data_IF_610509813002
#
_entry.id   IF_610509813002
#
_cell.length_a   1.000
_cell.length_b   1.000
_cell.length_c   1.000
_cell.angle_alpha   90.00
_cell.angle_beta   90.00
_cell.angle_gamma   90.00
#
_symmetry.space_group_name_H-M   'P 1'
#
loop_
_entity.id
_entity.type
_entity.pdbx_description
1 polymer ?
#
# COMPACT_ATOMS: atom_id res chain seq x y z
N UNK A 1 47.93 -30.57 8.83
CA UNK A 1 48.18 -31.75 8.97
C UNK A 1 46.84 -32.68 7.60
N UNK A 2 47.60 -33.07 6.75
CA UNK A 2 46.94 -33.62 5.78
C UNK A 2 46.95 -34.94 5.95
N UNK A 3 46.46 -36.20 4.99
CA UNK A 3 46.97 -37.63 4.49
C UNK A 3 46.12 -37.58 3.08
N UNK A 4 46.89 -37.50 1.98
CA UNK A 4 47.95 -39.03 1.57
C UNK A 4 46.91 -39.64 0.59
N UNK A 5 46.91 -39.39 -0.61
CA UNK A 5 47.50 -40.31 -2.04
C UNK A 5 46.60 -41.99 -1.80
N UNK A 6 45.41 -42.25 -2.74
CA UNK A 6 45.11 -43.45 -3.35
C UNK A 6 45.55 -43.59 -4.91
N UNK A 7 46.53 -43.87 -5.42
CA UNK A 7 47.00 -44.16 -6.73
C UNK A 7 46.46 -45.62 -7.19
N UNK A 8 45.32 -45.62 -8.24
CA UNK A 8 45.08 -46.85 -8.54
C UNK A 8 45.27 -46.96 -10.16
N UNK A 9 45.94 -48.01 -10.30
CA UNK A 9 46.37 -48.28 -11.77
C UNK A 9 45.46 -47.98 -12.78
N UNK A 10 45.78 -47.90 -14.19
CA UNK A 10 45.16 -48.37 -15.32
C UNK A 10 45.72 -49.46 -15.75
N UNK A 11 44.89 -50.32 -15.99
CA UNK A 11 44.67 -51.49 -17.39
C UNK A 11 44.45 -50.76 -18.48
N UNK A 12 44.87 -51.01 -19.29
CA UNK A 12 45.03 -51.02 -20.37
C UNK A 12 44.24 -51.99 -21.01
N UNK A 13 42.91 -51.71 -21.54
CA UNK A 13 41.83 -52.68 -22.32
C UNK A 13 41.90 -52.82 -23.70
N UNK A 14 42.69 -53.28 -24.63
CA UNK A 14 42.76 -53.80 -26.14
C UNK A 14 41.19 -54.03 -26.47
N UNK A 15 40.44 -53.25 -27.08
CA UNK A 15 38.96 -53.77 -27.76
C UNK A 15 39.26 -54.81 -28.67
N UNK A 16 38.75 -55.90 -29.11
CA UNK A 16 38.54 -56.88 -29.94
C UNK A 16 38.18 -56.01 -31.26
N UNK A 17 39.01 -56.45 -32.26
CA UNK A 17 38.28 -56.29 -34.01
C UNK A 17 37.44 -57.04 -33.81
N UNK A 18 36.11 -56.48 -33.86
CA UNK A 18 34.60 -56.78 -34.91
C UNK A 18 34.73 -56.28 -36.44
N UNK A 19 34.68 -57.15 -37.46
CA UNK A 19 34.39 -56.38 -38.45
C UNK A 19 33.21 -56.78 -38.82
N UNK A 20 32.49 -55.32 -39.37
CA UNK A 20 31.07 -56.27 -40.43
C UNK A 20 29.72 -56.15 -39.75
N UNK A 21 29.24 -54.84 -39.08
CA UNK A 21 27.88 -54.78 -39.19
C UNK A 21 27.56 -54.27 -40.35
N UNK A 22 25.72 -54.83 -40.84
CA UNK A 22 25.98 -54.60 -42.10
C UNK A 22 25.02 -53.10 -42.08
N UNK A 23 25.58 -52.24 -43.28
CA UNK A 23 25.15 -50.82 -43.84
C UNK A 23 23.85 -50.60 -43.65
N UNK A 24 22.67 -51.50 -43.35
CA UNK A 24 21.46 -50.88 -42.84
C UNK A 24 21.01 -50.78 -42.00
N UNK A 25 22.04 -51.24 -40.45
CA UNK A 25 21.81 -50.91 -38.96
C UNK A 25 21.74 -49.58 -39.01
N UNK A 26 22.89 -49.17 -39.74
CA UNK A 26 23.65 -47.64 -39.47
C UNK A 26 22.46 -46.54 -39.43
N UNK A 27 22.10 -46.68 -41.18
CA UNK A 27 21.31 -45.96 -41.89
C UNK A 27 19.89 -46.01 -40.44
N UNK A 28 19.57 -46.85 -40.07
CA UNK A 28 18.00 -46.93 -39.51
C UNK A 28 18.70 -46.48 -37.75
N UNK A 29 19.58 -46.38 -37.50
CA UNK A 29 20.01 -45.38 -36.50
C UNK A 29 20.30 -44.39 -36.34
N UNK A 30 20.58 -43.77 -37.48
CA UNK A 30 20.65 -42.43 -38.09
C UNK A 30 19.44 -41.66 -38.37
N UNK A 31 18.51 -42.58 -38.81
CA UNK A 31 17.05 -42.30 -39.27
C UNK A 31 16.14 -42.24 -37.69
N UNK A 32 16.57 -42.74 -37.28
CA UNK A 32 15.99 -42.51 -35.51
C UNK A 32 16.35 -41.66 -34.41
N UNK A 33 17.86 -41.00 -35.12
CA UNK A 33 18.58 -39.91 -34.03
C UNK A 33 17.67 -38.80 -34.43
N UNK A 34 17.47 -38.71 -36.13
CA UNK A 34 16.92 -37.52 -36.89
C UNK A 34 15.68 -37.08 -36.51
N UNK A 35 14.86 -38.28 -36.31
CA UNK A 35 13.57 -38.63 -35.79
C UNK A 35 13.36 -37.80 -34.34
N UNK A 36 13.83 -38.49 -33.60
CA UNK A 36 13.79 -37.67 -32.25
C UNK A 36 14.92 -36.41 -31.94
N UNK A 37 15.47 -35.65 -32.89
CA UNK A 37 15.76 -34.71 -32.79
C UNK A 37 14.72 -33.82 -33.43
N UNK A 38 13.71 -34.04 -34.49
CA UNK A 38 12.82 -33.43 -34.82
C UNK A 38 11.79 -33.40 -33.90
N UNK A 39 11.10 -34.36 -33.09
CA UNK A 39 10.49 -34.04 -31.97
C UNK A 39 11.00 -33.23 -30.86
N UNK A 40 11.91 -33.21 -30.91
CA UNK A 40 12.69 -32.19 -30.11
C UNK A 40 12.56 -30.66 -30.51
N UNK A 41 12.15 -30.38 -31.78
CA UNK A 41 12.06 -29.20 -32.46
C UNK A 41 10.81 -28.49 -32.69
N UNK A 42 9.86 -29.83 -32.20
CA UNK A 42 8.54 -29.42 -31.94
C UNK A 42 8.29 -28.21 -30.45
N UNK A 43 9.55 -27.25 -30.66
CA UNK A 43 8.89 -26.34 -29.06
C UNK A 43 7.75 -26.13 -29.26
N UNK A 44 7.32 -26.20 -28.38
CA UNK A 44 5.99 -26.32 -27.60
C UNK A 44 5.86 -24.42 -28.21
N UNK A 45 4.53 -23.92 -28.59
CA UNK A 45 4.17 -23.17 -29.37
C UNK A 45 3.94 -22.51 -27.75
N UNK A 46 4.95 -22.21 -27.04
CA UNK A 46 4.16 -20.77 -26.01
C UNK A 46 4.15 -19.70 -27.24
N UNK A 47 3.38 -19.86 -27.57
CA UNK A 47 2.31 -18.36 -28.01
C UNK A 47 2.14 -17.86 -26.29
N UNK A 48 3.10 -16.78 -25.60
CA UNK A 48 2.93 -15.46 -25.10
C UNK A 48 1.75 -14.75 -26.16
N UNK A 49 0.72 -15.06 -25.51
CA UNK A 49 -0.57 -14.34 -25.63
C UNK A 49 -0.47 -12.92 -25.16
N UNK A 50 0.21 -12.03 -25.78
CA UNK A 50 0.45 -10.70 -25.22
C UNK A 50 -0.96 -10.47 -25.15
N UNK A 51 -1.10 -10.07 -23.87
CA UNK A 51 -2.57 -9.57 -22.75
C UNK A 51 -3.34 -9.44 -23.85
N UNK A 52 -4.47 -10.54 -22.93
CA UNK A 52 -5.85 -10.57 -23.27
C UNK A 52 -6.51 -9.38 -23.14
N UNK A 53 -6.82 -8.73 -24.64
CA UNK A 53 -7.62 -7.42 -24.34
C UNK A 53 -8.65 -7.39 -23.51
N UNK A 54 -8.51 -6.46 -22.28
CA UNK A 54 -9.07 -6.63 -21.06
C UNK A 54 -10.23 -6.01 -21.56
N UNK A 55 -11.26 -6.74 -21.92
CA UNK A 55 -12.58 -6.13 -22.09
C UNK A 55 -13.08 -6.16 -20.74
N UNK A 56 -13.15 -6.50 -19.71
CA UNK A 56 -14.00 -6.25 -18.61
C UNK A 56 -13.67 -5.04 -17.73
N UNK A 57 -12.12 -5.02 -17.97
CA UNK A 57 -12.28 -3.79 -16.84
C UNK A 57 -11.66 -2.83 -16.98
N UNK A 58 -12.77 -1.35 -16.38
CA UNK A 58 -12.26 0.00 -17.64
C UNK A 58 -11.66 0.91 -16.79
N UNK A 59 -11.58 0.86 -15.51
CA UNK A 59 -10.60 1.57 -14.39
C UNK A 59 -9.80 0.89 -13.43
N UNK A 60 -8.46 1.64 -13.14
CA UNK A 60 -8.52 1.35 -11.48
C UNK A 60 -8.69 2.68 -10.38
N UNK A 61 -8.81 1.97 -9.67
CA UNK A 61 -9.50 2.86 -9.08
C UNK A 61 -8.63 2.37 -7.25
N UNK A 62 -7.76 3.76 -7.04
CA UNK A 62 -7.43 3.69 -5.55
C UNK A 62 -7.26 5.00 -4.37
N UNK A 63 -7.69 4.86 -3.73
CA UNK A 63 -7.68 5.78 -2.54
C UNK A 63 -8.32 4.83 -1.04
N UNK A 64 -8.52 6.10 -0.70
CA UNK A 64 -9.68 6.15 0.69
C UNK A 64 -10.36 7.85 0.69
N UNK A 65 -11.64 7.43 1.43
CA UNK A 65 -12.75 8.81 1.31
C UNK A 65 -12.39 8.58 3.33
N UNK A 66 -12.33 9.65 3.94
CA UNK A 66 -12.58 10.10 5.09
C UNK A 66 -13.34 11.72 5.41
N UNK A 67 -14.08 10.86 6.10
CA UNK A 67 -14.90 12.07 6.26
C UNK A 67 -14.91 12.84 7.35
N UNK A 68 -13.54 13.01 8.22
CA UNK A 68 -13.05 14.20 8.68
C UNK A 68 -11.73 15.12 7.81
N UNK A 69 -11.80 14.74 6.42
CA UNK A 69 -10.82 15.71 5.78
C UNK A 69 -11.57 16.58 5.13
N UNK A 70 -11.38 17.78 5.02
CA UNK A 70 -12.08 19.04 4.24
C UNK A 70 -11.83 18.66 2.83
N UNK A 71 -11.01 17.70 1.81
CA UNK A 71 -10.80 17.13 0.74
C UNK A 71 -10.19 15.79 0.63
N UNK A 72 -10.86 15.14 -0.17
CA UNK A 72 -11.02 13.72 -0.33
C UNK A 72 -10.20 13.49 -1.61
N UNK A 73 -9.23 12.41 -1.78
CA UNK A 73 -8.38 12.47 -3.33
C UNK A 73 -8.76 11.01 -3.61
N UNK A 74 -9.00 10.68 -4.85
CA UNK A 74 -8.90 9.72 -5.54
C UNK A 74 -8.19 9.22 -6.23
N UNK A 75 -7.65 8.29 -6.63
CA UNK A 75 -6.91 7.98 -7.92
C UNK A 75 -7.74 7.58 -9.38
N UNK A 76 -7.59 7.50 -10.40
CA UNK A 76 -8.72 7.02 -10.89
C UNK A 76 -8.25 6.93 -12.49
N UNK A 77 -7.63 6.08 -13.31
CA UNK A 77 -7.16 5.74 -14.56
C UNK A 77 -7.43 4.66 -14.84
N UNK A 78 -8.01 4.74 -16.55
CA UNK A 78 -8.11 3.64 -17.31
C UNK A 78 -7.16 2.89 -16.98
N UNK A 79 -7.53 1.42 -16.98
CA UNK A 79 -6.67 0.17 -17.18
C UNK A 79 -6.17 0.04 -18.62
N UNK A 80 -4.49 0.04 -18.71
CA UNK A 80 -4.25 0.34 -19.68
C UNK A 80 -3.19 -0.92 -20.59
N UNK A 81 -3.06 -0.60 -21.71
CA UNK A 81 -1.84 -1.66 -22.56
C UNK A 81 -0.23 -1.07 -22.26
N UNK A 82 -0.32 0.60 -21.32
CA UNK A 82 0.98 1.08 -21.34
C UNK A 82 1.40 1.80 -19.68
N UNK A 83 2.14 1.22 -19.55
CA UNK A 83 2.63 1.77 -17.77
C UNK A 83 2.79 2.56 -17.84
N UNK A 84 3.39 3.93 -18.39
CA UNK A 84 3.46 5.43 -18.41
C UNK A 84 2.51 6.14 -18.45
N UNK A 85 1.70 6.34 -17.29
CA UNK A 85 0.85 7.71 -17.68
C UNK A 85 1.38 9.03 -18.32
N UNK A 86 0.95 9.55 -19.37
CA UNK A 86 1.48 10.88 -20.09
C UNK A 86 0.36 11.53 -19.24
N UNK A 87 0.47 13.45 -19.48
CA UNK A 87 0.16 14.19 -19.34
C UNK A 87 -1.76 15.01 -19.69
N UNK A 88 -1.88 13.97 -20.42
CA UNK A 88 -3.05 13.82 -21.38
C UNK A 88 -4.40 13.80 -20.21
N UNK A 89 -5.83 14.47 -20.39
CA UNK A 89 -6.72 14.29 -19.29
C UNK A 89 -7.12 12.88 -19.52
N UNK A 90 -7.94 12.20 -18.58
CA UNK A 90 -8.07 11.01 -18.26
C UNK A 90 -9.54 11.19 -18.67
N UNK A 91 -10.36 9.82 -20.17
CA UNK A 91 -11.36 10.35 -20.57
C UNK A 91 -12.36 9.66 -19.31
N UNK A 92 -13.04 10.21 -18.38
CA UNK A 92 -13.46 9.90 -17.18
C UNK A 92 -14.12 11.35 -16.78
N UNK A 93 -15.69 10.90 -16.26
CA UNK A 93 -16.49 11.74 -15.45
C UNK A 93 -16.34 10.86 -13.82
N UNK A 94 -16.17 11.26 -13.07
CA UNK A 94 -16.11 10.77 -11.63
C UNK A 94 -16.94 11.57 -10.98
N UNK A 95 -17.94 10.58 -10.33
CA UNK A 95 -19.37 10.67 -9.75
C UNK A 95 -18.59 9.90 -8.23
N UNK A 96 -19.34 11.13 -7.08
CA UNK A 96 -19.38 10.36 -5.52
C UNK A 96 -21.12 10.73 -5.15
N UNK A 97 -21.92 9.70 -5.61
CA UNK A 97 -22.98 9.55 -4.57
C UNK A 97 -23.21 8.91 -3.42
N UNK A 98 -23.79 9.62 -2.71
CA UNK A 98 -24.33 9.89 -1.05
C UNK A 98 -25.40 8.49 -1.23
N UNK A 99 -25.61 7.64 -0.51
CA UNK A 99 -26.83 6.50 -0.95
C UNK A 99 -27.67 6.08 -0.30
N UNK A 100 -27.93 7.18 0.68
CA UNK A 100 -28.93 7.47 1.79
C UNK A 100 -30.13 8.26 1.31
N UNK A 101 -28.87 9.54 0.56
CA UNK A 101 -30.01 11.31 0.31
C UNK A 101 -29.90 10.63 -1.16
N UNK A 102 -29.36 10.17 -2.32
CA UNK A 102 -29.02 9.66 -3.54
C UNK A 102 -28.60 11.02 -3.86
N UNK A 103 -27.63 12.21 -3.39
CA UNK A 103 -27.36 13.22 -3.74
C UNK A 103 -26.11 12.83 -4.55
N UNK A 104 -25.22 13.74 -5.76
CA UNK A 104 -24.39 12.84 -6.62
C UNK A 104 -23.64 14.04 -6.71
N UNK A 105 -22.46 14.01 -7.13
CA UNK A 105 -21.30 15.54 -7.04
C UNK A 105 -20.39 14.45 -7.81
N UNK A 106 -20.11 15.79 -8.98
CA UNK A 106 -18.84 15.47 -10.00
C UNK A 106 -17.46 15.72 -8.73
N UNK A 107 -16.73 14.77 -8.99
CA UNK A 107 -15.33 15.20 -8.64
C UNK A 107 -14.20 15.88 -9.33
N UNK A 108 -13.62 17.14 -9.13
CA UNK A 108 -12.67 17.48 -10.03
C UNK A 108 -11.50 16.88 -9.97
N UNK A 109 -10.41 17.02 -11.31
CA UNK A 109 -9.65 16.28 -11.86
C UNK A 109 -8.42 17.32 -11.53
N UNK A 110 -7.10 16.60 -10.85
CA UNK A 110 -5.65 17.12 -11.14
C UNK A 110 -4.93 16.24 -11.57
N UNK A 111 -3.65 17.32 -12.67
CA UNK A 111 -2.62 16.42 -13.01
C UNK A 111 -1.59 16.83 -11.45
N UNK A 112 -0.99 15.75 -11.05
CA UNK A 112 0.58 16.01 -10.51
C UNK A 112 1.52 15.37 -11.27
N UNK A 113 2.46 16.58 -10.93
CA UNK A 113 3.59 15.92 -12.06
C UNK A 113 4.83 15.67 -10.61
N UNK A 114 5.59 14.39 -11.26
CA UNK A 114 6.48 13.84 -10.22
C UNK A 114 8.11 14.00 -11.31
N UNK A 115 8.77 14.61 -10.87
CA UNK A 115 9.85 15.08 -12.15
C UNK A 115 9.63 15.28 -13.31
N UNK A 116 10.55 14.54 -14.33
CA UNK A 116 10.21 15.55 -15.87
C UNK A 116 9.18 14.32 -16.42
N UNK A 117 9.06 13.53 -16.07
CA UNK A 117 8.14 12.08 -16.93
C UNK A 117 7.10 11.40 -16.25
N UNK A 118 6.53 11.55 -14.64
CA UNK A 118 5.72 11.16 -14.22
C UNK A 118 4.73 11.79 -14.01
N UNK A 119 3.68 11.65 -14.31
CA UNK A 119 2.21 11.91 -13.98
C UNK A 119 1.24 11.05 -13.36
N UNK A 120 0.80 11.70 -12.53
CA UNK A 120 -0.58 11.30 -11.96
C UNK A 120 -1.80 12.04 -12.04
N UNK A 121 -2.89 11.78 -12.64
CA UNK A 121 -4.24 12.28 -12.28
C UNK A 121 -5.22 11.45 -10.78
N UNK A 122 -5.64 12.77 -10.22
CA UNK A 122 -6.09 12.33 -9.00
C UNK A 122 -7.50 12.65 -9.08
N UNK A 123 -8.76 12.83 -8.90
CA UNK A 123 -9.89 13.02 -8.71
C UNK A 123 -10.11 13.73 -7.62
N UNK A 124 -11.18 15.36 -6.85
CA UNK A 124 -11.43 15.37 -5.46
C UNK A 124 -12.79 16.56 -5.48
N UNK A 125 -12.85 15.99 -3.83
CA UNK A 125 -14.00 16.83 -3.82
C UNK A 125 -14.15 17.39 -2.50
N UNK A 126 -14.44 18.25 -1.94
CA UNK A 126 -14.92 19.19 -1.33
C UNK A 126 -16.26 19.07 -0.25
N UNK A 127 -16.43 17.91 -0.79
CA UNK A 127 -18.17 17.61 -0.25
C UNK A 127 -17.76 16.50 1.42
N UNK A 128 -18.48 17.70 1.95
CA UNK A 128 -18.21 16.67 3.46
C UNK A 128 -19.22 15.05 3.21
N UNK A 129 -18.36 14.56 4.11
CA UNK A 129 -18.84 12.89 4.07
C UNK A 129 -19.34 12.43 5.56
N UNK A 130 -20.27 11.72 5.82
CA UNK A 130 -21.10 11.48 7.35
C UNK A 130 -20.29 10.27 7.18
N UNK A 131 -19.82 10.28 8.32
CA UNK A 131 -19.25 9.17 9.46
C UNK A 131 -20.72 8.01 9.24
N UNK A 132 -20.44 6.83 9.65
CA UNK A 132 -21.85 6.09 9.20
C UNK A 132 -22.12 5.64 8.04
N UNK A 133 -22.32 6.47 6.58
CA UNK A 133 -23.00 6.39 5.47
C UNK A 133 -22.60 5.43 4.66
N UNK A 134 -22.92 5.13 3.50
CA UNK A 134 -22.63 4.17 2.32
C UNK A 134 -22.22 5.57 1.33
N UNK A 135 -21.50 5.58 0.91
CA UNK A 135 -21.44 6.24 -0.66
C UNK A 135 -20.71 5.22 -1.90
N UNK A 136 -21.01 5.69 -3.01
CA UNK A 136 -20.85 4.93 -4.15
C UNK A 136 -20.00 6.35 -5.02
N UNK A 137 -18.85 5.72 -5.74
CA UNK A 137 -17.91 6.25 -6.65
C UNK A 137 -18.01 5.29 -8.05
N UNK A 138 -18.18 6.33 -9.04
CA UNK A 138 -18.23 5.82 -10.34
C UNK A 138 -17.53 6.67 -10.97
N UNK A 139 -16.83 6.04 -11.59
CA UNK A 139 -15.81 6.39 -13.10
C UNK A 139 -16.03 5.75 -14.31
N UNK A 140 -16.78 6.76 -15.04
CA UNK A 140 -17.24 6.67 -16.54
C UNK A 140 -16.95 7.11 -17.25
N UNK A 141 -16.31 6.36 -18.67
CA UNK A 141 -15.59 7.31 -20.02
C UNK A 141 -16.89 7.83 -20.82
N UNK A 142 -16.15 8.58 -22.04
CA UNK A 142 -17.27 8.70 -23.47
C UNK A 142 -18.04 7.73 -23.89
N UNK A 143 -17.68 6.46 -23.84
CA UNK A 143 -18.15 5.54 -24.60
C UNK A 143 -19.26 4.86 -23.31
N UNK A 144 -19.22 5.23 -22.06
CA UNK A 144 -20.66 4.83 -21.42
C UNK A 144 -19.81 3.21 -20.75
N UNK A 145 -18.64 3.33 -20.74
CA UNK A 145 -18.12 2.09 -20.16
C UNK A 145 -17.54 2.84 -18.53
N UNK A 146 -17.93 1.63 -17.32
CA UNK A 146 -17.83 2.63 -16.53
C UNK A 146 -17.26 1.21 -15.33
N UNK A 147 -16.71 1.64 -14.12
CA UNK A 147 -16.27 1.11 -13.14
C UNK A 147 -16.84 1.57 -11.94
N UNK A 148 -17.17 1.06 -10.55
CA UNK A 148 -17.77 1.55 -9.56
C UNK A 148 -17.33 0.71 -8.49
N UNK A 149 -17.36 1.70 -7.31
CA UNK A 149 -17.28 0.92 -5.82
C UNK A 149 -18.46 1.55 -4.52
N UNK A 150 -18.50 0.38 -3.92
CA UNK A 150 -19.45 1.17 -2.69
C UNK A 150 -18.64 0.62 -1.59
N UNK A 151 -18.91 1.84 -0.83
CA UNK A 151 -17.89 2.23 0.59
C UNK A 151 -18.73 2.54 1.64
N UNK A 152 -19.04 2.00 2.68
CA UNK A 152 -19.30 2.35 3.84
C UNK A 152 -18.67 3.06 5.13
N UNK A 153 -18.16 4.02 5.24
CA UNK A 153 -17.50 4.85 6.73
C UNK A 153 -17.98 4.81 7.47
N UNK A 154 -16.96 4.19 8.03
CA UNK A 154 -16.94 3.68 9.86
C UNK A 154 -17.52 5.15 10.95
N UNK A 155 -18.53 4.81 11.81
CA UNK A 155 -18.77 5.50 12.41
C UNK A 155 -18.08 6.42 13.45
N UNK A 156 -18.29 7.68 14.08
CA UNK A 156 -17.15 8.38 14.16
C UNK A 156 -17.08 7.83 15.67
N UNK A 157 -15.79 8.42 15.99
CA UNK A 157 -15.31 7.70 17.41
C UNK A 157 -14.85 9.05 17.95
N UNK A 158 -14.51 9.21 19.64
CA UNK A 158 -14.05 10.19 20.20
C UNK A 158 -13.03 10.30 19.78
N UNK A 159 -12.44 11.73 20.11
CA UNK A 159 -11.33 12.29 20.47
C UNK A 159 -10.40 11.49 21.16
N UNK A 160 -8.89 10.99 20.32
CA UNK A 160 -8.28 9.95 21.38
C UNK A 160 -7.43 10.98 22.40
N UNK A 161 -6.98 10.29 23.70
CA UNK A 161 -6.93 11.14 24.89
C UNK A 161 -5.11 10.67 24.95
N UNK A 162 -4.89 11.77 25.22
CA UNK A 162 -2.92 11.98 25.48
C UNK A 162 -2.29 12.02 26.67
N UNK A 163 -2.45 11.01 27.59
CA UNK A 163 -1.87 11.37 28.80
C UNK A 163 -0.13 11.17 28.90
N UNK A 164 0.39 12.04 29.27
CA UNK A 164 1.81 12.26 29.46
C UNK A 164 2.23 12.00 30.52
N UNK A 165 3.08 11.35 30.96
CA UNK A 165 3.46 10.87 32.51
C UNK A 165 5.08 11.47 33.00
N UNK A 166 6.08 11.22 33.82
CA UNK A 166 7.01 11.79 33.91
C UNK A 166 8.01 10.45 33.17
N UNK A 167 9.01 11.50 32.58
CA UNK A 167 10.00 10.56 31.61
C UNK A 167 9.53 10.73 30.14
N UNK A 168 9.75 9.16 29.95
CA UNK A 168 9.87 9.25 28.32
C UNK A 168 8.51 8.46 28.06
N UNK A 169 7.71 8.21 28.61
CA UNK A 169 6.47 7.37 28.56
C UNK A 169 5.25 8.13 28.47
N UNK A 170 4.59 8.09 27.86
CA UNK A 170 3.22 8.55 26.96
C UNK A 170 1.85 7.54 26.99
N UNK A 171 0.77 7.75 27.38
CA UNK A 171 -0.37 6.42 26.87
C UNK A 171 -1.12 7.39 26.07
N UNK A 172 -1.51 6.55 25.06
CA UNK A 172 -2.83 6.81 24.03
C UNK A 172 -4.13 6.36 24.67
N UNK A 173 -5.20 6.66 25.03
CA UNK A 173 -6.24 6.11 24.76
C UNK A 173 -7.39 6.66 23.41
N UNK A 174 -7.84 5.57 22.73
CA UNK A 174 -8.57 5.36 21.79
C UNK A 174 -9.75 4.12 22.40
N UNK A 175 -10.89 4.97 22.48
CA UNK A 175 -12.34 4.37 22.47
C UNK A 175 -12.61 3.07 21.14
N UNK A 176 -13.51 2.09 22.00
CA UNK A 176 -13.15 1.28 20.79
C UNK A 176 -13.92 1.56 19.45
N UNK A 177 -13.38 1.47 18.48
CA UNK A 177 -13.76 1.35 17.11
C UNK A 177 -13.45 0.04 16.46
N UNK A 178 -14.61 -0.29 15.62
CA UNK A 178 -14.68 -1.90 14.83
C UNK A 178 -13.12 -1.98 14.11
N UNK A 179 -12.21 -1.11 13.87
CA UNK A 179 -11.27 -1.41 13.23
C UNK A 179 -10.26 -0.03 13.03
N UNK A 180 -9.37 -0.43 14.33
CA UNK A 180 -8.54 0.85 13.96
C UNK A 180 -7.54 0.42 12.72
N UNK A 181 -7.06 1.20 12.06
CA UNK A 181 -5.94 0.90 11.09
C UNK A 181 -4.92 1.53 10.44
N UNK A 182 -4.65 2.78 11.35
CA UNK A 182 -3.90 3.53 11.43
C UNK A 182 -3.87 4.16 12.55
N UNK A 183 -2.16 4.38 13.25
CA UNK A 183 -1.86 5.04 14.53
C UNK A 183 -0.38 5.68 14.37
N UNK A 184 -0.26 6.90 14.32
CA UNK A 184 0.90 7.47 13.61
C UNK A 184 1.46 8.85 15.26
N UNK A 185 2.45 8.91 15.46
CA UNK A 185 3.07 9.95 15.64
C UNK A 185 3.74 10.46 15.32
N UNK A 186 3.36 11.90 15.26
CA UNK A 186 4.53 12.93 14.32
C UNK A 186 4.77 13.79 15.17
N UNK A 187 6.02 13.76 14.93
CA UNK A 187 7.46 14.75 15.36
C UNK A 187 7.81 16.18 14.46
N UNK A 188 8.01 17.26 14.97
CA UNK A 188 8.70 18.14 14.84
C UNK A 188 10.41 17.76 15.17
N UNK A 189 11.55 18.24 14.09
CA UNK A 189 12.64 18.30 13.87
C UNK A 189 12.26 19.72 13.91
N UNK A 190 13.70 20.07 14.79
CA UNK A 190 13.79 21.76 14.59
C UNK A 190 15.63 21.20 14.36
N UNK A 191 16.25 21.84 13.15
CA UNK A 191 16.88 22.07 12.94
C UNK A 191 17.85 23.25 12.44
N UNK A 192 18.83 23.77 12.61
CA UNK A 192 19.16 24.90 12.74
C UNK A 192 18.70 25.94 12.19
N UNK A 193 18.60 25.72 10.67
CA UNK A 193 17.56 26.22 9.21
C UNK A 193 16.46 26.25 9.36
N UNK A 194 15.68 25.07 9.51
CA UNK A 194 14.82 24.78 9.07
C UNK A 194 13.67 23.74 10.21
N UNK A 195 12.15 23.28 10.01
CA UNK A 195 12.03 22.40 10.42
C UNK A 195 11.60 21.41 9.76
N UNK A 196 11.49 20.37 9.71
CA UNK A 196 11.14 18.89 9.23
C UNK A 196 10.52 17.74 10.21
N UNK A 197 9.15 17.40 9.39
CA UNK A 197 8.23 16.66 10.46
C UNK A 197 8.47 15.17 10.02
N UNK A 198 8.39 14.46 10.43
CA UNK A 198 9.24 13.16 11.05
C UNK A 198 7.60 11.73 11.60
N UNK A 199 7.56 11.38 10.61
CA UNK A 199 5.99 10.89 10.39
C UNK A 199 6.19 8.97 11.60
N UNK A 200 6.44 8.90 12.65
CA UNK A 200 6.71 7.34 13.14
C UNK A 200 4.76 6.38 13.07
N UNK A 201 4.48 5.24 12.29
CA UNK A 201 3.62 4.68 12.03
C UNK A 201 3.19 3.73 13.15
N UNK A 202 2.93 2.98 14.23
CA UNK A 202 2.35 2.54 15.07
C UNK A 202 1.80 1.12 14.57
N UNK A 203 2.21 0.56 14.39
CA UNK A 203 1.49 -1.07 13.21
C UNK A 203 0.16 -1.01 13.88
N UNK A 204 -0.83 -1.29 13.78
CA UNK A 204 -2.22 -1.87 14.77
C UNK A 204 -2.08 -3.54 14.95
N UNK A 205 -1.40 -3.52 14.05
CA UNK A 205 -1.29 -5.40 13.80
C UNK A 205 -0.08 -5.41 15.05
N UNK A 206 1.15 -4.85 14.91
CA UNK A 206 2.50 -5.33 15.56
C UNK A 206 2.20 -4.52 17.19
N UNK A 207 1.30 -3.96 17.12
CA UNK A 207 1.78 -3.33 19.35
C UNK A 207 1.43 -4.71 19.96
N UNK A 208 2.47 -5.16 20.08
CA UNK A 208 2.87 -6.38 21.34
C UNK A 208 2.42 -5.63 22.70
N UNK A 209 1.87 -4.10 22.87
CA UNK A 209 1.09 -3.61 23.95
C UNK A 209 0.21 -2.93 23.97
N UNK A 210 -0.53 -3.44 22.95
CA UNK A 210 -1.92 -3.25 22.66
C UNK A 210 -2.77 -4.16 23.42
N UNK A 211 -3.15 -3.19 24.40
CA UNK A 211 -4.26 -4.11 25.72
C UNK A 211 -5.44 -3.70 24.71
N UNK A 212 -6.24 -4.52 24.05
CA UNK A 212 -7.87 -4.48 23.78
C UNK A 212 -8.37 -4.74 25.03
N UNK A 213 -9.32 -3.29 25.58
CA UNK A 213 -9.98 -3.44 26.72
C UNK A 213 -10.93 -3.82 26.09
N UNK A 214 -11.92 -3.93 26.75
CA UNK A 214 -13.58 -3.53 26.56
C UNK A 214 -14.05 -2.13 26.37
N UNK A 215 -13.07 -1.34 26.56
CA UNK A 215 -13.25 0.12 26.74
C UNK A 215 -12.34 0.77 25.53
N UNK A 216 -11.85 0.06 24.58
CA UNK A 216 -10.87 0.42 23.36
C UNK A 216 -9.67 0.18 23.49
N UNK A 217 -8.73 0.67 22.66
CA UNK A 217 -7.41 0.60 22.77
C UNK A 217 -6.43 1.59 23.35
N UNK A 218 -5.61 1.10 24.63
CA UNK A 218 -4.33 1.33 24.85
C UNK A 218 -3.29 1.45 24.57
N UNK A 219 -2.07 2.41 24.23
CA UNK A 219 -1.35 2.31 23.31
C UNK A 219 0.16 2.88 24.05
N UNK A 220 1.07 2.66 24.45
CA UNK A 220 2.18 3.09 25.28
C UNK A 220 3.33 3.55 23.46
N UNK A 221 3.57 4.83 24.16
CA UNK A 221 4.91 5.75 22.73
C UNK A 221 5.98 5.76 24.35
N UNK A 222 7.23 4.75 23.59
CA UNK A 222 7.90 5.23 24.44
C UNK A 222 9.13 6.28 23.53
N UNK A 223 8.58 7.63 23.80
CA UNK A 223 9.57 8.59 23.16
C UNK A 223 10.92 8.74 23.07
N UNK A 224 11.99 8.03 24.03
CA UNK A 224 13.44 7.67 24.13
C UNK A 224 13.33 6.69 22.66
N UNK A 225 12.74 5.38 22.29
CA UNK A 225 12.66 4.76 21.02
C UNK A 225 12.36 5.32 20.48
N UNK A 226 11.49 6.56 19.93
CA UNK A 226 11.00 7.02 18.84
C UNK A 226 12.30 8.19 18.65
N UNK A 227 12.97 9.02 19.29
CA UNK A 227 13.92 9.41 19.18
C UNK A 227 15.58 8.97 18.52
N UNK A 228 15.63 8.10 19.02
CA UNK A 228 16.36 6.82 18.65
C UNK A 228 16.21 6.86 17.18
N UNK A 229 14.93 6.35 17.07
CA UNK A 229 15.04 5.76 15.35
C UNK A 229 15.03 7.00 14.68
N UNK A 230 14.65 7.95 15.28
CA UNK A 230 14.04 9.34 13.87
C UNK A 230 15.91 10.10 13.95
N UNK A 231 16.34 9.52 15.03
CA UNK A 231 18.05 10.19 14.71
C UNK A 231 18.70 9.29 14.29
N UNK A 232 18.58 8.06 14.13
CA UNK A 232 19.62 7.05 13.09
C UNK A 232 18.64 6.96 11.52
N UNK A 233 18.13 8.23 10.98
CA UNK A 233 17.79 8.36 9.61
C UNK A 233 17.97 9.79 9.66
N UNK A 234 18.15 11.14 10.42
CA UNK A 234 18.63 12.00 10.63
C UNK A 234 20.34 12.35 10.01
N UNK A 235 20.18 13.28 8.96
CA UNK A 235 21.46 13.95 8.88
C UNK A 235 21.72 15.56 9.08
N UNK A 236 22.58 15.38 10.64
CA UNK A 236 22.64 16.17 11.93
C UNK A 236 22.08 16.11 13.36
N UNK A 237 22.41 17.27 14.01
CA UNK A 237 22.02 17.36 15.31
C UNK A 237 20.54 18.41 15.20
N UNK A 238 19.07 17.68 15.63
CA UNK A 238 17.96 18.41 16.15
C UNK A 238 17.50 18.20 16.76
N UNK A 239 16.75 19.21 17.54
CA UNK A 239 15.47 18.96 18.35
C UNK A 239 14.50 17.76 18.00
N UNK A 240 14.18 16.95 18.59
CA UNK A 240 12.90 16.18 18.62
C UNK A 240 11.68 16.59 19.39
N UNK A 241 10.53 16.81 18.94
CA UNK A 241 9.80 16.82 19.75
C UNK A 241 8.43 16.16 19.12
N UNK A 242 7.72 15.25 19.84
CA UNK A 242 6.31 14.71 19.55
C UNK A 242 5.22 15.83 19.22
N UNK A 243 4.42 16.55 18.36
CA UNK A 243 3.48 17.36 18.18
C UNK A 243 2.22 16.81 17.78
N UNK A 244 2.13 15.91 17.44
CA UNK A 244 0.72 15.36 16.69
C UNK A 244 0.57 13.69 17.17
N UNK A 245 -0.86 13.46 17.50
CA UNK A 245 -1.16 11.73 17.72
C UNK A 245 -2.17 12.25 16.56
N UNK A 246 -2.12 11.01 15.37
CA UNK A 246 -3.27 10.98 14.25
C UNK A 246 -3.33 9.18 14.23
N UNK A 247 -4.61 9.12 14.32
CA UNK A 247 -5.94 8.03 14.10
C UNK A 247 -6.59 7.68 13.70
N UNK A 248 -6.90 6.48 12.93
CA UNK A 248 -8.20 6.61 11.99
C UNK A 248 -8.66 5.21 12.43
N UNK A 249 -10.09 5.24 12.26
CA UNK A 249 -10.59 3.67 12.31
C UNK A 249 -11.57 3.85 10.84
N UNK A 250 -11.29 2.69 10.31
CA UNK A 250 -12.20 2.70 8.93
C UNK A 250 -13.12 1.64 9.06
N UNK A 251 -13.95 1.31 8.11
CA UNK A 251 -15.13 0.54 7.48
C UNK A 251 -15.01 -0.60 7.06
N UNK A 252 -16.11 -1.52 7.09
CA UNK A 252 -16.02 -3.13 6.94
C UNK A 252 -15.28 -3.09 5.56
N UNK A 253 -15.19 -2.34 4.77
CA UNK A 253 -14.72 -2.77 3.57
C UNK A 253 -12.96 -2.48 3.30
N UNK A 254 -12.56 -2.21 4.34
CA UNK A 254 -10.99 -2.15 4.68
C UNK A 254 -10.17 -3.32 4.53
N UNK A 255 -9.62 -3.85 3.97
CA UNK A 255 -8.48 -4.74 3.17
C UNK A 255 -7.17 -4.77 4.83
N UNK A 256 -6.94 -5.07 5.46
CA UNK A 256 -5.31 -5.39 6.52
C UNK A 256 -4.67 -5.96 5.37
N UNK A 257 -3.66 -5.44 4.34
CA UNK A 257 -3.16 -5.62 3.45
C UNK A 257 -1.57 -6.81 4.30
N UNK A 258 -1.53 -6.73 5.49
CA UNK A 258 -0.66 -7.58 6.34
C UNK A 258 -0.86 -8.83 6.48
N UNK A 259 -1.50 -9.14 6.39
CA UNK A 259 -2.68 -10.59 6.76
C UNK A 259 -2.59 -10.81 4.92
N UNK A 260 -2.52 -10.65 3.85
CA UNK A 260 -3.19 -11.11 2.83
C UNK A 260 -1.78 -11.88 2.22
N UNK A 261 -2.24 -13.55 1.99
CA UNK A 261 -0.75 -14.34 1.39
C UNK A 261 -0.77 -13.58 0.63
N UNK A 262 0.97 -13.27 -0.13
CA UNK A 262 1.57 -13.03 -0.90
C UNK A 262 0.83 -13.12 -2.68
N UNK A 263 0.53 -15.04 -2.79
CA UNK A 263 -0.03 -16.13 -3.75
C UNK A 263 -1.01 -14.42 -3.89
N UNK A 264 -2.51 -13.86 -3.19
CA UNK A 264 -3.70 -13.38 -3.24
C UNK A 264 -2.66 -11.90 -3.94
N UNK A 265 -1.73 -11.47 -3.23
CA UNK A 265 -1.66 -10.21 -3.84
C UNK A 265 -1.24 -9.99 -5.28
N UNK A 266 -0.41 -10.84 -5.76
CA UNK A 266 -0.28 -11.35 -7.17
C UNK A 266 -1.14 -11.08 -7.80
N UNK A 267 -2.70 -11.45 -7.77
CA UNK A 267 -4.06 -11.32 -8.64
C UNK A 267 -4.30 -9.94 -8.95
N UNK A 268 -4.79 -9.16 -9.66
CA UNK A 268 -5.36 -8.15 -10.18
C UNK A 268 -6.85 -8.36 -9.21
N UNK A 269 -7.58 -9.96 -8.93
CA UNK A 269 -8.86 -9.37 -8.71
C UNK A 269 -9.04 -10.16 -7.19
N UNK A 270 -7.49 -10.30 -6.52
CA UNK A 270 -7.63 -11.15 -5.18
C UNK A 270 -8.21 -10.36 -3.90
N UNK A 271 -7.95 -8.87 -4.14
CA UNK A 271 -7.94 -7.69 -3.25
C UNK A 271 -8.83 -6.53 -3.79
N UNK A 272 -9.51 -6.50 -5.10
CA UNK A 272 -10.52 -5.37 -6.01
C UNK A 272 -11.71 -5.50 -4.80
N UNK A 273 -12.11 -4.34 -4.76
CA UNK A 273 -13.19 -4.10 -4.24
C UNK A 273 -14.21 -3.10 -5.38
N UNK A 274 -13.57 -3.38 -6.76
CA UNK A 274 -14.06 -2.58 -7.97
C UNK A 274 -14.50 -3.15 -9.00
N UNK A 275 -16.16 -3.06 -8.73
CA UNK A 275 -16.86 -3.62 -10.20
C UNK A 275 -16.27 -3.05 -11.45
N UNK A 276 -16.29 -3.97 -12.00
CA UNK A 276 -16.02 -3.68 -13.68
C UNK A 276 -14.19 -3.31 -13.85
N UNK A 277 -13.72 -3.14 -13.06
CA UNK A 277 -12.64 -2.15 -12.68
C UNK A 277 -11.55 -2.97 -11.65
N UNK A 278 -10.13 -2.74 -11.37
CA UNK A 278 -9.17 -3.03 -10.55
C UNK A 278 -8.87 -2.12 -9.63
N UNK A 279 -8.21 -2.51 -8.03
CA UNK A 279 -7.75 -1.61 -7.48
C UNK A 279 -8.62 -1.54 -5.91
N UNK A 280 -8.26 -0.35 -5.46
CA UNK A 280 -8.97 -0.86 -3.80
C UNK A 280 -9.54 0.76 -3.62
N UNK A 281 -10.60 0.85 -2.38
CA UNK A 281 -11.07 1.94 -2.04
C UNK A 281 -12.06 1.52 -0.68
N UNK A 282 -11.51 2.46 -0.34
CA UNK A 282 -12.15 1.84 1.57
C UNK A 282 -12.86 3.30 2.20
N UNK A 283 -13.46 3.22 3.11
CA UNK A 283 -13.58 4.84 3.74
C UNK A 283 -12.98 4.77 5.41
N UNK A 284 -12.75 5.99 5.50
CA UNK A 284 -11.82 6.07 7.07
C UNK A 284 -12.86 7.25 7.72
N UNK A 285 -12.52 7.01 8.70
CA UNK A 285 -12.78 8.48 9.90
C UNK A 285 -11.26 8.78 10.33
N UNK A 286 -10.65 10.06 10.52
CA UNK A 286 -9.52 10.31 11.76
C UNK A 286 -10.09 11.18 12.22
N UNK A 287 -8.69 11.06 13.39
CA UNK A 287 -8.69 11.89 14.75
C UNK A 287 -7.20 12.88 14.13
N UNK A 288 -6.66 13.73 14.50
CA UNK A 288 -5.84 14.74 14.88
C UNK A 288 -6.02 15.18 16.02
N UNK A 289 -4.93 14.76 16.68
CA UNK A 289 -4.76 15.90 18.63
C UNK A 289 -3.31 16.25 18.51
N UNK A 290 -3.02 17.31 19.44
CA UNK A 290 -1.86 17.98 19.65
C UNK A 290 -1.55 16.91 20.91
N UNK A 291 -0.18 16.70 20.82
CA UNK A 291 0.66 15.56 21.25
C UNK A 291 0.57 15.97 22.97
N UNK A 292 1.01 17.23 23.26
CA UNK A 292 0.69 18.12 24.07
C UNK A 292 -0.20 19.03 24.34
N UNK A 293 -1.29 19.28 25.57
CA UNK A 293 -1.68 19.99 25.51
C UNK A 293 -1.41 21.60 26.32
N UNK A 294 -1.38 22.36 25.79
CA UNK A 294 -1.12 23.92 26.93
C UNK A 294 -2.60 24.44 26.82
N UNK A 295 -2.25 25.36 27.63
CA UNK A 295 -3.77 26.14 27.44
C UNK A 295 -3.58 27.74 27.40
N UNK A 296 -4.59 28.08 26.40
CA UNK A 296 -4.37 29.60 26.08
C UNK A 296 -4.61 30.60 27.51
N UNK A 297 -4.56 31.81 27.00
CA UNK A 297 -4.97 32.78 28.18
C UNK A 297 -6.57 32.71 28.99
N UNK A 298 -7.27 32.15 27.84
CA UNK A 298 -8.37 32.19 28.85
C UNK A 298 -8.56 30.60 29.06
N UNK A 299 -7.68 30.14 29.46
CA UNK A 299 -7.90 28.07 30.00
C UNK A 299 -8.56 27.63 28.92
N UNK A 300 -8.53 28.01 27.54
CA UNK A 300 -8.96 26.68 26.40
C UNK A 300 -8.03 25.61 26.03
N UNK A 301 -8.27 24.47 25.92
CA UNK A 301 -6.75 24.14 25.71
C UNK A 301 -6.79 24.22 23.71
N UNK A 302 -5.10 24.27 23.70
CA UNK A 302 -4.86 24.63 22.37
C UNK A 302 -3.69 23.58 22.40
N UNK A 303 -2.97 23.08 21.56
CA UNK A 303 -1.99 22.61 20.47
C UNK A 303 -0.62 23.80 21.46
N UNK A 304 0.01 22.93 22.24
CA UNK A 304 1.31 23.69 22.47
C UNK A 304 2.23 24.37 21.31
N UNK A 305 2.95 25.49 21.52
CA UNK A 305 3.53 26.35 20.50
C UNK A 305 4.68 25.69 20.42
N UNK A 306 5.25 25.13 19.25
CA UNK A 306 6.39 24.65 18.75
C UNK A 306 7.43 25.58 19.13
N UNK A 307 8.17 25.12 20.17
CA UNK A 307 9.56 26.17 21.24
C UNK A 307 10.78 25.50 20.58
N UNK A 308 11.82 25.62 19.52
CA UNK A 308 13.02 24.84 19.68
C UNK A 308 13.72 25.34 21.07
N UNK A 309 14.03 24.23 21.68
CA UNK A 309 14.79 24.46 23.31
C UNK A 309 16.04 25.22 22.98
N UNK A 310 16.39 26.25 23.10
CA UNK A 310 17.50 26.99 23.11
C UNK A 310 18.23 26.44 24.29
N UNK A 311 19.23 25.56 24.22
CA UNK A 311 20.52 25.41 25.12
C UNK A 311 21.57 26.42 24.87
#
# INVERSE_FOLDING_TARGET
MMPDKCRTGYKKYRPPNTAGGPATVRSLVTACLFLITLMFLSGCDDTFEPLQENDRYHFSIYGYLDATADTNWVRVMPVRDAIYAGPEPVDAVVTLEHLETGSVSVMKDSLFQFGSDLFARNFWTTKSLIPGDSYRLTAENSSGQSSSVTITLPPDFSTPEVQQTEGDITFLYIDPVEQLVDLQVIYAVFLRQNVQLQILYYPVSQLENKSLTENGYFVTVNRRNDHNHIRQRLVGTGTIQPVQVFAASAGPDWVDFSVIDDEIIELPEGISNIENGVGYLAGIVSKTVPFRTCFDENGNRTACPLEPRVR
#
